data_IF_243191149926
#
_entry.id   IF_243191149926
#
_cell.length_a   1.000
_cell.length_b   1.000
_cell.length_c   1.000
_cell.angle_alpha   90.00
_cell.angle_beta   90.00
_cell.angle_gamma   90.00
#
_symmetry.space_group_name_H-M   'P 1'
#
loop_
_entity.id
_entity.type
_entity.pdbx_description
1 polymer ?
#
# COMPACT_ATOMS: atom_id res chain seq x y z
N UNK A 1 -14.72 53.42 -17.83
CA UNK A 1 -13.89 53.44 -17.15
C UNK A 1 -12.66 52.49 -18.23
N UNK A 2 -11.55 52.65 -18.64
CA UNK A 2 -10.51 51.84 -19.17
C UNK A 2 -9.76 50.78 -18.19
N UNK A 3 -9.24 51.05 -18.65
CA UNK A 3 -7.55 50.20 -17.82
C UNK A 3 -7.21 50.92 -16.68
N UNK A 4 -6.28 50.34 -15.82
CA UNK A 4 -6.09 51.18 -14.78
C UNK A 4 -4.19 50.88 -14.58
N UNK A 5 -3.62 51.46 -14.28
CA UNK A 5 -2.20 51.17 -13.83
C UNK A 5 -1.90 51.74 -12.35
N UNK A 6 -1.51 50.67 -11.96
CA UNK A 6 -0.63 51.49 -10.36
C UNK A 6 0.53 51.60 -10.78
N UNK A 7 1.32 52.54 -10.64
CA UNK A 7 2.52 52.76 -10.83
C UNK A 7 3.77 52.14 -9.51
N UNK A 8 4.90 51.72 -10.12
CA UNK A 8 5.87 51.23 -8.75
C UNK A 8 5.79 51.79 -7.67
N UNK A 9 5.52 50.66 -6.31
CA UNK A 9 5.95 50.96 -4.77
C UNK A 9 4.44 52.25 -4.77
N UNK A 10 3.06 52.64 -5.31
CA UNK A 10 1.93 52.82 -5.15
C UNK A 10 1.21 52.18 -4.39
N UNK A 11 0.06 52.78 -3.97
CA UNK A 11 -1.25 52.27 -3.42
C UNK A 11 -2.25 52.78 -3.91
N UNK A 12 -3.17 51.98 -4.32
CA UNK A 12 -4.46 52.59 -4.92
C UNK A 12 -5.48 51.88 -4.32
N UNK A 13 -6.61 52.72 -4.29
CA UNK A 13 -8.02 52.30 -3.71
C UNK A 13 -8.94 52.07 -4.85
N UNK A 14 -9.28 50.27 -4.98
CA UNK A 14 -10.11 50.04 -6.08
C UNK A 14 -11.40 48.99 -5.63
N UNK A 15 -12.16 49.76 -6.41
CA UNK A 15 -13.77 48.81 -6.49
C UNK A 15 -14.18 48.06 -7.79
N UNK A 16 -14.56 48.54 -8.55
CA UNK A 16 -14.64 47.72 -10.34
C UNK A 16 -13.49 48.06 -10.88
N UNK A 17 -12.65 48.16 -11.79
CA UNK A 17 -12.15 48.59 -13.30
C UNK A 17 -12.85 47.54 -14.08
N UNK A 18 -13.15 48.36 -14.97
CA UNK A 18 -13.63 48.09 -16.51
C UNK A 18 -12.37 47.86 -17.70
N UNK A 19 -11.97 46.82 -17.57
CA UNK A 19 -10.66 46.78 -18.27
C UNK A 19 -9.55 46.36 -17.65
N UNK A 20 -8.23 46.01 -18.27
CA UNK A 20 -7.15 45.44 -17.44
C UNK A 20 -6.69 46.38 -16.20
N UNK A 21 -6.24 45.33 -15.42
CA UNK A 21 -5.55 46.11 -14.12
C UNK A 21 -4.16 45.88 -14.74
N UNK A 22 -3.13 46.80 -14.30
CA UNK A 22 -1.46 46.76 -14.38
C UNK A 22 -0.84 46.98 -12.84
N UNK A 23 -0.20 46.33 -12.48
CA UNK A 23 0.59 46.68 -10.75
C UNK A 23 1.81 46.77 -10.94
N UNK A 24 2.63 47.39 -10.63
CA UNK A 24 3.61 48.20 -11.04
C UNK A 24 4.48 47.10 -9.86
N UNK A 25 5.65 47.29 -9.74
CA UNK A 25 6.61 46.46 -8.91
C UNK A 25 6.21 47.12 -7.30
N UNK A 26 6.28 46.19 -5.88
CA UNK A 26 6.21 46.70 -4.92
C UNK A 26 4.76 47.46 -4.66
N UNK A 27 3.83 47.59 -5.88
CA UNK A 27 2.49 48.44 -5.44
C UNK A 27 1.37 47.25 -4.85
N UNK A 28 0.53 48.70 -4.38
CA UNK A 28 -0.64 47.61 -2.93
C UNK A 28 -1.87 48.66 -3.74
N UNK A 29 -2.71 47.91 -4.14
CA UNK A 29 -4.25 47.53 -4.24
C UNK A 29 -5.08 47.08 -3.38
N UNK A 30 -5.70 48.19 -2.58
CA UNK A 30 -6.67 48.14 -1.78
C UNK A 30 -8.16 47.96 -1.75
N UNK A 31 -8.62 47.16 -1.83
CA UNK A 31 -10.55 47.39 -1.96
C UNK A 31 -11.12 48.37 -1.14
N UNK A 32 -12.19 49.22 -2.08
CA UNK A 32 -12.66 50.01 -1.45
C UNK A 32 -14.24 49.53 -1.13
N UNK A 33 -14.32 48.19 -1.47
CA UNK A 33 -15.14 47.11 -0.25
C UNK A 33 -14.61 46.10 0.14
N UNK A 34 -15.30 44.92 -0.10
CA UNK A 34 -14.46 43.53 0.42
C UNK A 34 -13.72 42.84 -0.83
N UNK A 35 -14.25 43.15 -2.50
CA UNK A 35 -13.65 42.47 -3.45
C UNK A 35 -12.98 43.85 -4.16
N UNK A 36 -12.26 43.46 -5.89
CA UNK A 36 -11.47 44.24 -6.15
C UNK A 36 -11.95 43.26 -7.45
N UNK A 37 -12.82 43.95 -8.21
CA UNK A 37 -13.53 43.26 -9.50
C UNK A 37 -12.66 43.76 -10.79
N UNK A 38 -11.89 42.77 -11.60
CA UNK A 38 -11.35 43.65 -12.91
C UNK A 38 -12.21 42.42 -13.78
N UNK A 39 -12.79 43.13 -14.71
CA UNK A 39 -13.36 42.69 -15.87
C UNK A 39 -12.92 41.90 -16.87
N UNK A 40 -11.36 42.52 -17.36
CA UNK A 40 -10.20 41.98 -17.92
C UNK A 40 -8.99 41.09 -17.17
N UNK A 41 -8.01 41.46 -17.42
CA UNK A 41 -6.73 40.61 -16.61
C UNK A 41 -6.24 41.82 -16.09
N UNK A 42 -5.75 40.67 -14.93
CA UNK A 42 -4.88 41.39 -13.94
C UNK A 42 -3.07 41.17 -13.86
N UNK A 43 -2.74 42.09 -14.09
CA UNK A 43 -1.00 41.67 -14.62
C UNK A 43 0.12 42.71 -13.78
N UNK A 44 0.99 41.59 -13.09
CA UNK A 44 1.81 42.25 -11.89
C UNK A 44 3.53 42.20 -12.19
N UNK A 45 3.80 43.29 -12.57
CA UNK A 45 5.18 43.12 -13.42
C UNK A 45 5.86 43.32 -11.61
N UNK A 46 6.03 42.13 -11.00
CA UNK A 46 7.06 41.62 -9.85
C UNK A 46 6.06 41.72 -9.09
N UNK A 47 6.81 41.77 -7.88
CA UNK A 47 5.56 41.79 -6.11
C UNK A 47 4.55 43.20 -5.91
N UNK A 48 3.37 42.20 -5.61
CA UNK A 48 1.88 42.69 -5.12
C UNK A 48 1.60 42.80 -4.10
N UNK A 49 0.66 43.55 -3.60
CA UNK A 49 -0.21 43.27 -2.79
C UNK A 49 -1.85 43.27 -2.74
N UNK A 50 -2.51 42.32 -2.89
CA UNK A 50 -4.03 42.84 -2.99
C UNK A 50 -4.68 42.97 -1.52
N UNK A 51 -4.94 43.92 -0.89
CA UNK A 51 -6.24 43.92 0.29
C UNK A 51 -7.62 43.65 0.13
N UNK A 52 -7.87 42.66 0.22
CA UNK A 52 -9.03 42.22 0.20
C UNK A 52 -9.47 40.97 -1.06
N UNK A 53 -10.44 40.76 -1.42
CA UNK A 53 -10.56 39.77 -2.73
C UNK A 53 -10.32 39.64 -3.99
N UNK A 54 -9.91 39.22 -4.56
CA UNK A 54 -9.72 39.85 -6.30
C UNK A 54 -10.77 38.77 -7.07
N UNK A 55 -11.42 39.49 -8.22
CA UNK A 55 -11.98 38.88 -9.31
C UNK A 55 -11.21 39.26 -10.68
N UNK A 56 -11.08 38.49 -11.45
CA UNK A 56 -10.58 38.75 -12.73
C UNK A 56 -10.95 37.72 -13.86
N UNK A 57 -10.87 38.26 -15.15
CA UNK A 57 -10.94 36.98 -16.25
C UNK A 57 -9.23 36.28 -16.17
N UNK A 58 -8.78 36.86 -16.23
CA UNK A 58 -7.13 36.04 -15.96
C UNK A 58 -5.76 37.02 -14.79
N UNK A 59 -5.00 36.24 -13.93
CA UNK A 59 -4.03 37.19 -13.67
C UNK A 59 -2.82 36.38 -13.90
N UNK A 60 -2.10 37.07 -14.34
CA UNK A 60 -0.47 37.14 -14.12
C UNK A 60 0.26 37.76 -13.63
N UNK A 61 1.53 37.29 -13.46
CA UNK A 61 2.84 38.09 -12.57
C UNK A 61 3.82 37.21 -12.85
N UNK A 62 5.29 38.84 -13.11
CA UNK A 62 6.15 38.01 -13.03
C UNK A 62 7.14 38.53 -12.71
N UNK A 63 8.05 37.17 -11.68
CA UNK A 63 9.34 38.20 -10.84
C UNK A 63 10.41 38.90 -11.45
N UNK A 64 10.69 39.51 -11.19
CA UNK A 64 12.47 39.99 -11.92
C UNK A 64 13.49 38.76 -11.66
N UNK A 65 14.18 38.54 -12.46
CA UNK A 65 15.60 37.68 -12.44
C UNK A 65 15.71 37.88 -11.33
N UNK A 66 16.00 36.85 -10.52
CA UNK A 66 17.38 36.96 -9.28
C UNK A 66 16.39 37.46 -7.80
N UNK A 67 15.17 38.05 -8.30
CA UNK A 67 14.37 38.12 -7.04
C UNK A 67 12.77 37.66 -7.01
N UNK A 68 12.46 36.18 -6.68
CA UNK A 68 11.20 35.87 -7.02
C UNK A 68 10.57 36.78 -6.45
N UNK A 69 9.32 36.99 -7.76
CA UNK A 69 8.31 38.23 -7.01
C UNK A 69 7.34 37.67 -6.23
N UNK A 70 6.88 37.63 -4.99
CA UNK A 70 5.57 38.09 -3.74
C UNK A 70 4.95 38.36 -4.51
N UNK A 71 3.30 37.56 -4.74
CA UNK A 71 1.84 38.26 -4.33
C UNK A 71 1.39 37.55 -3.44
N UNK A 72 0.48 38.62 -3.04
CA UNK A 72 -0.15 38.69 -1.54
C UNK A 72 -1.56 38.60 -1.46
N UNK A 73 -2.54 38.14 -1.91
CA UNK A 73 -3.90 38.45 -1.81
C UNK A 73 -4.58 38.02 -0.52
N UNK A 74 -4.93 39.09 0.28
CA UNK A 74 -5.57 38.99 1.68
C UNK A 74 -7.02 38.25 1.59
N UNK A 75 -7.74 37.87 0.79
CA UNK A 75 -9.09 37.46 0.42
C UNK A 75 -8.96 36.29 -0.50
N UNK A 76 -10.06 35.84 -1.20
CA UNK A 76 -10.35 35.08 -2.29
C UNK A 76 -9.63 35.22 -3.61
N UNK A 77 -8.97 34.40 -4.52
CA UNK A 77 -9.07 35.18 -5.55
C UNK A 77 -10.14 34.35 -6.63
N UNK A 78 -10.68 34.48 -7.36
CA UNK A 78 -11.05 34.01 -8.49
C UNK A 78 -10.59 34.31 -10.30
N UNK A 79 -10.35 33.68 -10.81
CA UNK A 79 -10.07 33.60 -12.10
C UNK A 79 -11.35 32.84 -13.00
N UNK A 80 -11.79 33.36 -14.48
CA UNK A 80 -12.03 32.22 -15.00
C UNK A 80 -11.20 32.24 -15.90
N UNK A 81 -10.14 32.68 -16.05
CA UNK A 81 -9.08 31.96 -17.20
C UNK A 81 -8.08 31.17 -16.06
N UNK A 82 -6.62 31.13 -16.46
CA UNK A 82 -5.22 31.19 -15.75
C UNK A 82 -4.94 31.87 -15.06
N UNK A 83 -4.32 31.58 -14.02
CA UNK A 83 -3.82 31.75 -12.88
C UNK A 83 -2.00 31.53 -13.17
N UNK A 84 -1.51 32.55 -13.35
CA UNK A 84 0.18 32.32 -13.97
C UNK A 84 0.83 33.34 -12.87
N UNK A 85 2.01 32.57 -12.25
CA UNK A 85 3.25 33.68 -11.72
C UNK A 85 4.71 33.02 -12.19
N UNK A 86 5.21 33.56 -13.28
CA UNK A 86 6.56 33.40 -13.55
C UNK A 86 7.87 33.84 -12.22
N UNK A 87 9.02 33.09 -11.94
CA UNK A 87 9.45 33.35 -11.42
C UNK A 87 9.20 33.67 -9.84
N UNK A 88 8.24 33.42 -9.41
CA UNK A 88 7.54 33.92 -8.25
C UNK A 88 6.63 32.93 -7.41
N UNK A 89 6.17 33.61 -6.25
CA UNK A 89 4.97 32.92 -5.63
C UNK A 89 4.11 33.45 -5.59
N UNK A 90 2.94 32.75 -5.03
CA UNK A 90 1.49 33.30 -4.71
C UNK A 90 1.00 33.13 -3.64
N UNK A 91 0.61 33.43 -2.67
CA UNK A 91 -0.28 33.74 -1.25
C UNK A 91 -1.09 34.16 -1.25
N UNK A 92 -2.34 32.76 -0.96
CA UNK A 92 -3.86 34.22 -1.36
C UNK A 92 -4.52 33.44 0.71
N UNK A 93 -4.95 34.16 1.21
CA UNK A 93 -5.28 34.31 2.61
C UNK A 93 -6.62 33.39 2.74
N UNK A 94 -7.71 33.52 1.63
CA UNK A 94 -9.12 32.84 1.24
C UNK A 94 -8.47 31.30 0.44
N UNK A 95 -9.50 31.41 -0.71
CA UNK A 95 -9.81 30.33 -1.66
C UNK A 95 -9.58 30.76 -2.76
N UNK A 96 -9.04 30.01 -3.83
CA UNK A 96 -9.01 30.11 -5.11
C UNK A 96 -9.40 29.18 -6.06
N UNK A 97 -10.29 29.71 -6.73
CA UNK A 97 -10.94 29.51 -7.86
C UNK A 97 -10.63 29.95 -9.16
N UNK A 98 -9.77 29.02 -9.96
CA UNK A 98 -9.36 28.85 -11.43
C UNK A 98 -9.71 28.34 -12.53
N UNK A 99 -9.76 28.19 -13.54
CA UNK A 99 -9.44 27.78 -14.95
C UNK A 99 -8.21 26.94 -15.13
N UNK A 100 -7.00 27.39 -14.72
CA UNK A 100 -5.59 26.72 -14.34
C UNK A 100 -4.93 27.47 -13.91
N UNK A 101 -4.30 26.77 -12.93
CA UNK A 101 -2.62 27.64 -12.19
C UNK A 101 -1.62 26.80 -12.53
N UNK A 102 -0.66 27.80 -12.77
CA UNK A 102 1.38 27.59 -13.27
C UNK A 102 1.53 28.39 -12.37
N UNK A 103 2.29 28.12 -11.26
CA UNK A 103 3.32 28.83 -10.38
C UNK A 103 4.80 28.26 -10.16
N UNK A 104 5.36 28.90 -10.94
CA UNK A 104 7.08 28.28 -11.05
C UNK A 104 7.37 27.96 -9.64
N UNK A 105 7.65 28.86 -8.30
CA UNK A 105 8.28 28.46 -7.02
C UNK A 105 7.10 27.59 -6.29
N UNK A 106 5.53 28.55 -5.81
CA UNK A 106 5.23 27.92 -4.64
C UNK A 106 3.39 28.79 -4.51
N UNK A 107 2.90 28.32 -4.17
CA UNK A 107 1.51 28.69 -3.69
C UNK A 107 0.88 27.96 -2.74
N UNK A 108 0.27 29.21 -1.61
CA UNK A 108 -0.17 28.49 -0.68
C UNK A 108 -1.60 29.44 -0.23
N UNK A 109 -2.85 28.22 0.11
CA UNK A 109 -4.12 28.87 -0.70
C UNK A 109 -4.69 28.35 1.14
N UNK A 110 -5.19 29.35 1.82
CA UNK A 110 -5.57 29.82 3.10
C UNK A 110 -7.40 28.85 3.24
N UNK A 111 -7.72 29.03 1.90
CA UNK A 111 -8.87 28.60 2.00
C UNK A 111 -9.19 26.92 0.99
N UNK A 112 -9.81 26.68 0.24
CA UNK A 112 -10.17 25.85 -0.50
C UNK A 112 -9.66 26.23 -2.19
N UNK A 113 -9.16 25.33 -3.20
CA UNK A 113 -8.74 25.42 -4.16
C UNK A 113 -9.30 24.77 -4.93
N UNK A 114 -9.82 25.48 -6.33
CA UNK A 114 -10.40 24.62 -7.50
C UNK A 114 -9.37 25.18 -8.52
N UNK A 115 -9.25 24.41 -9.25
CA UNK A 115 -8.90 24.41 -10.88
C UNK A 115 -8.79 22.78 -11.59
N UNK A 116 -9.12 23.13 -12.79
CA UNK A 116 -8.99 21.91 -13.68
C UNK A 116 -7.49 21.49 -13.67
N UNK A 117 -6.29 22.32 -13.65
CA UNK A 117 -5.16 21.76 -13.87
C UNK A 117 -3.95 23.22 -13.20
N UNK A 118 -3.49 22.08 -11.82
CA UNK A 118 -2.36 23.00 -11.01
C UNK A 118 -0.83 22.59 -11.56
N UNK A 119 -0.11 23.35 -11.93
CA UNK A 119 1.21 22.98 -12.39
C UNK A 119 2.60 23.76 -11.52
N UNK A 120 3.03 23.20 -10.29
CA UNK A 120 3.39 24.01 -9.12
C UNK A 120 5.10 23.42 -9.32
N UNK A 121 5.76 24.40 -9.34
CA UNK A 121 7.76 24.16 -9.35
C UNK A 121 7.99 23.63 -8.45
N UNK A 122 7.39 23.90 -7.44
CA UNK A 122 8.28 23.82 -5.74
C UNK A 122 6.98 23.21 -5.00
N UNK A 123 6.41 24.21 -4.24
CA UNK A 123 5.18 23.83 -3.04
C UNK A 123 4.01 24.12 -3.50
N UNK A 124 3.18 23.28 -3.20
CA UNK A 124 2.08 23.57 -2.75
C UNK A 124 0.87 23.29 -1.90
N UNK A 125 0.53 24.10 -1.06
CA UNK A 125 0.24 23.89 0.12
C UNK A 125 -1.10 24.34 -0.13
N UNK A 126 -2.50 23.50 0.60
CA UNK A 126 -3.65 23.88 0.67
C UNK A 126 -4.11 23.72 2.42
N UNK A 127 -4.56 25.13 2.85
CA UNK A 127 -5.70 24.43 3.69
C UNK A 127 -6.77 23.92 4.08
N UNK A 128 -7.23 24.19 3.32
CA UNK A 128 -9.34 24.10 2.91
C UNK A 128 -8.74 22.44 1.93
N UNK A 129 -9.93 22.27 1.28
CA UNK A 129 -9.91 21.12 0.49
C UNK A 129 -9.38 21.47 -1.21
N UNK A 130 -9.27 20.70 -1.79
CA UNK A 130 -8.48 20.67 -3.17
C UNK A 130 -9.31 19.99 -4.27
N UNK A 131 -9.60 20.65 -5.62
CA UNK A 131 -10.49 20.15 -6.56
C UNK A 131 -9.92 20.05 -7.72
N UNK A 132 -9.55 19.43 -8.55
CA UNK A 132 -9.63 19.75 -9.51
C UNK A 132 -9.31 18.05 -10.84
N UNK A 133 -8.72 18.18 -12.24
CA UNK A 133 -8.44 17.31 -12.78
C UNK A 133 -7.11 16.64 -12.36
N UNK A 134 -6.21 17.52 -12.48
CA UNK A 134 -4.63 17.17 -12.49
C UNK A 134 -3.65 17.93 -11.61
N UNK A 135 -2.94 17.90 -10.23
CA UNK A 135 -2.26 18.40 -10.07
C UNK A 135 -0.87 17.82 -10.08
N UNK A 136 0.12 18.57 -10.58
CA UNK A 136 1.61 18.46 -10.82
C UNK A 136 2.61 19.06 -10.08
N UNK A 137 3.46 19.28 -9.10
CA UNK A 137 4.01 19.83 -8.39
C UNK A 137 5.62 18.92 -8.15
N UNK A 138 6.33 19.86 -8.27
CA UNK A 138 7.92 19.30 -8.64
C UNK A 138 8.30 19.32 -6.89
N UNK A 139 7.92 19.47 -5.82
CA UNK A 139 8.36 19.55 -4.77
C UNK A 139 7.65 18.94 -3.53
N UNK A 140 6.81 19.82 -2.93
CA UNK A 140 5.91 19.42 -1.64
C UNK A 140 4.74 19.39 -2.25
N UNK A 141 3.72 18.61 -1.84
CA UNK A 141 2.45 19.17 -2.25
C UNK A 141 1.48 18.67 -0.69
N UNK A 142 0.83 19.86 -0.03
CA UNK A 142 0.29 19.22 1.62
C UNK A 142 -1.02 19.97 0.99
N UNK A 143 -2.03 19.12 1.53
CA UNK A 143 -3.82 19.37 1.67
C UNK A 143 -3.80 19.18 2.83
N UNK A 144 -4.87 19.52 3.69
CA UNK A 144 -5.21 19.80 5.59
C UNK A 144 -6.32 19.43 5.13
N UNK A 145 -7.16 19.58 4.30
CA UNK A 145 -8.26 19.01 3.86
C UNK A 145 -8.65 17.75 2.93
N UNK A 146 -9.49 17.64 2.50
CA UNK A 146 -9.63 16.36 1.02
C UNK A 146 -9.42 16.94 -0.15
N UNK A 147 -8.45 16.11 -0.98
CA UNK A 147 -8.24 15.65 -2.32
C UNK A 147 -9.12 14.88 -3.16
N UNK A 148 -10.08 16.03 -4.04
CA UNK A 148 -10.58 15.12 -5.46
C UNK A 148 -10.34 15.28 -6.55
N UNK A 149 -9.12 14.69 -7.11
CA UNK A 149 -8.53 14.94 -8.24
C UNK A 149 -8.19 13.93 -8.97
N UNK A 150 -8.17 14.02 -10.11
CA UNK A 150 -8.01 12.69 -11.04
C UNK A 150 -6.62 12.15 -11.18
N UNK A 151 -5.96 13.02 -10.79
CA UNK A 151 -4.64 12.41 -11.45
C UNK A 151 -3.15 13.89 -10.31
N UNK A 152 -2.43 13.01 -9.59
CA UNK A 152 -1.69 13.73 -8.69
C UNK A 152 -0.40 13.18 -9.17
N UNK A 153 0.50 14.17 -9.54
CA UNK A 153 2.24 13.74 -9.90
C UNK A 153 3.32 14.79 -8.93
N UNK A 154 4.08 13.89 -7.93
CA UNK A 154 4.69 14.69 -7.16
C UNK A 154 6.11 14.66 -7.17
N UNK A 155 6.89 15.27 -7.21
CA UNK A 155 8.27 15.01 -7.61
C UNK A 155 9.03 14.40 -6.18
N UNK A 156 8.86 15.23 -4.75
CA UNK A 156 9.15 15.26 -4.02
C UNK A 156 8.34 14.38 -2.70
N UNK A 157 7.34 14.91 -2.04
CA UNK A 157 6.43 14.16 -1.31
C UNK A 157 5.03 14.71 -1.44
N UNK A 158 4.06 14.01 -0.78
CA UNK A 158 2.79 14.36 -0.31
C UNK A 158 2.79 14.22 0.63
N UNK A 159 1.52 14.99 1.32
CA UNK A 159 0.99 14.86 2.36
C UNK A 159 -0.48 15.28 2.50
N UNK A 160 -1.63 14.83 2.73
CA UNK A 160 -2.70 14.93 2.52
C UNK A 160 -3.61 13.81 4.17
N UNK A 161 -4.02 15.34 4.84
CA UNK A 161 -4.50 15.28 5.80
C UNK A 161 -6.12 14.31 5.79
N UNK A 162 -7.11 15.00 5.05
CA UNK A 162 -8.01 14.60 4.68
C UNK A 162 -8.36 12.80 3.89
N UNK A 163 -9.26 12.75 3.15
CA UNK A 163 -9.70 11.51 2.31
C UNK A 163 -8.89 12.22 0.83
N UNK A 164 -8.48 11.16 0.29
CA UNK A 164 -8.17 11.30 -1.00
C UNK A 164 -9.20 10.88 -2.01
N UNK A 165 -9.86 11.28 -3.33
CA UNK A 165 -10.07 10.36 -4.29
C UNK A 165 -9.42 10.90 -5.86
N UNK A 166 -8.87 10.10 -5.82
CA UNK A 166 -8.16 9.90 -7.10
C UNK A 166 -8.03 8.71 -8.35
N UNK A 167 -7.70 9.30 -9.56
CA UNK A 167 -7.59 7.91 -10.37
C UNK A 167 -5.91 7.52 -10.15
N UNK A 168 -4.95 8.22 -10.09
CA UNK A 168 -3.56 7.78 -9.96
C UNK A 168 -2.85 8.81 -9.22
N UNK A 169 -2.09 8.31 -8.33
CA UNK A 169 -1.35 9.15 -7.43
C UNK A 169 0.53 8.36 -7.44
N UNK A 170 1.25 9.31 -8.28
CA UNK A 170 2.45 8.91 -8.14
C UNK A 170 3.32 9.71 -7.76
N UNK A 171 4.09 9.65 -6.75
CA UNK A 171 5.24 10.09 -5.74
C UNK A 171 6.59 10.33 -5.45
N UNK A 172 7.86 10.63 -6.12
CA UNK A 172 8.90 10.25 -6.42
C UNK A 172 9.44 9.85 -4.95
N UNK A 173 8.88 10.22 -3.88
CA UNK A 173 9.58 10.02 -2.46
C UNK A 173 8.45 9.56 -1.78
N UNK A 174 8.27 10.37 -1.06
CA UNK A 174 7.00 10.06 -0.02
C UNK A 174 5.46 10.30 0.01
N UNK A 175 4.84 9.68 0.11
CA UNK A 175 3.29 10.11 -0.02
C UNK A 175 2.84 9.56 1.31
N UNK A 176 2.27 10.35 2.49
CA UNK A 176 1.00 10.27 3.48
C UNK A 176 -0.05 11.02 3.22
N UNK A 177 -1.09 10.04 3.12
CA UNK A 177 -3.23 10.23 2.73
C UNK A 177 -3.35 10.00 3.83
N UNK A 178 -4.63 10.50 4.52
CA UNK A 178 -5.93 9.80 4.76
C UNK A 178 -6.60 9.26 4.30
N UNK A 179 -6.25 8.36 4.11
CA UNK A 179 -7.13 7.04 3.56
C UNK A 179 -8.26 7.69 1.96
N UNK A 180 -9.49 6.69 2.10
CA UNK A 180 -10.18 7.07 0.70
C UNK A 180 -10.18 6.22 -0.68
N UNK A 181 -9.57 6.57 -2.04
CA UNK A 181 -9.68 5.73 -2.89
C UNK A 181 -9.03 6.43 -3.52
N UNK A 182 -8.07 5.13 -4.44
CA UNK A 182 -7.46 5.64 -5.65
C UNK A 182 -7.83 4.07 -6.38
N UNK A 183 -8.24 4.60 -7.73
CA UNK A 183 -9.26 4.44 -8.71
C UNK A 183 -8.03 3.52 -9.26
N UNK A 184 -6.95 3.65 -9.58
CA UNK A 184 -6.18 2.94 -10.54
C UNK A 184 -4.98 2.42 -9.75
N UNK A 185 -3.63 3.46 -10.14
CA UNK A 185 -2.37 2.96 -9.36
C UNK A 185 -1.71 4.05 -8.34
N UNK A 186 -1.02 3.37 -7.18
CA UNK A 186 -0.57 4.52 -6.08
C UNK A 186 0.87 3.66 -6.39
N UNK A 187 1.68 5.17 -7.13
CA UNK A 187 3.09 4.91 -7.13
C UNK A 187 4.05 5.41 -6.32
N UNK A 188 4.93 4.75 -5.52
CA UNK A 188 5.43 5.80 -4.40
C UNK A 188 7.11 5.13 -4.53
N UNK A 189 8.01 5.83 -5.16
CA UNK A 189 9.42 5.50 -4.80
C UNK A 189 10.03 4.90 -3.84
N UNK A 190 9.40 5.98 -2.55
CA UNK A 190 10.11 5.44 -1.11
C UNK A 190 9.13 5.05 -0.38
N UNK A 191 8.29 5.82 0.37
CA UNK A 191 7.31 5.71 1.70
C UNK A 191 6.05 6.14 1.34
N UNK A 192 4.81 4.94 1.48
CA UNK A 192 3.53 5.00 1.37
C UNK A 192 2.66 4.83 2.50
N UNK A 193 2.27 5.89 3.11
CA UNK A 193 1.18 5.96 5.09
C UNK A 193 -0.06 6.58 3.93
N UNK A 194 -1.03 5.47 4.14
CA UNK A 194 -2.61 5.47 4.26
C UNK A 194 -2.85 5.20 6.17
N UNK A 195 -3.11 6.73 6.52
CA UNK A 195 -4.01 6.61 7.96
C UNK A 195 -5.30 5.87 8.61
N UNK A 196 -5.39 6.07 7.39
CA UNK A 196 -7.61 5.62 7.34
C UNK A 196 -7.54 4.70 6.41
N UNK A 197 -8.73 3.48 6.96
CA UNK A 197 -8.95 2.60 5.28
C UNK A 197 -9.00 3.37 3.65
N UNK A 198 -8.01 2.72 3.15
CA UNK A 198 -7.98 2.59 2.03
C UNK A 198 -8.78 1.64 0.92
N UNK A 199 -8.79 2.10 -0.39
CA UNK A 199 -9.57 1.58 -1.27
C UNK A 199 -8.71 1.63 -2.40
N UNK A 200 -8.36 0.46 -3.25
CA UNK A 200 -7.28 0.73 -4.21
C UNK A 200 -7.53 -0.22 -5.16
N UNK A 201 -6.73 0.05 -6.61
CA UNK A 201 -6.60 -1.36 -7.30
C UNK A 201 -5.18 -1.81 -7.49
N UNK A 202 -4.11 -0.81 -7.43
CA UNK A 202 -2.93 -1.05 -7.83
C UNK A 202 -2.07 -0.24 -6.50
N UNK A 203 -1.21 -1.26 -5.48
CA UNK A 203 -0.23 0.09 -5.00
C UNK A 203 1.44 -0.49 -5.02
N UNK A 204 2.01 0.03 -5.59
CA UNK A 204 3.28 -0.02 -6.08
C UNK A 204 4.31 0.72 -5.17
N UNK A 205 4.98 0.08 -4.53
CA UNK A 205 5.88 0.98 -3.31
C UNK A 205 7.32 0.59 -3.49
N UNK A 206 8.30 1.03 -3.82
CA UNK A 206 9.81 1.06 -4.07
C UNK A 206 10.42 0.45 -2.62
N UNK A 207 10.08 1.43 -1.15
CA UNK A 207 10.18 0.65 0.02
C UNK A 207 9.64 0.44 1.39
N UNK A 208 8.66 1.05 1.15
CA UNK A 208 8.00 0.76 3.05
C UNK A 208 6.14 1.24 2.67
N UNK A 209 5.82 0.54 2.62
CA UNK A 209 4.04 0.31 2.50
C UNK A 209 3.21 0.50 3.64
N UNK A 210 2.56 1.21 3.79
CA UNK A 210 1.82 1.22 5.64
C UNK A 210 0.42 1.31 5.32
N UNK A 211 -0.92 0.73 5.27
CA UNK A 211 -1.91 0.74 5.99
C UNK A 211 -2.51 0.98 7.21
N UNK A 212 -2.92 2.37 7.77
CA UNK A 212 -3.04 2.46 9.16
C UNK A 212 -4.28 1.46 9.58
N UNK A 213 -4.97 1.90 8.80
CA UNK A 213 -6.81 0.73 9.30
C UNK A 213 -7.08 -0.45 8.53
N UNK A 214 -6.41 -0.72 7.98
CA UNK A 214 -6.29 -1.91 6.59
C UNK A 214 -6.93 -1.41 5.54
N UNK A 215 -7.08 -2.24 4.47
CA UNK A 215 -7.52 -1.74 2.97
C UNK A 215 -8.31 -3.24 2.50
N UNK A 216 -8.79 -2.49 1.37
CA UNK A 216 -9.36 -3.55 0.01
C UNK A 216 -9.05 -3.04 -1.10
N UNK A 217 -8.60 -3.93 -1.61
CA UNK A 217 -8.17 -3.33 -3.39
C UNK A 217 -7.51 -5.20 -4.05
N UNK A 218 -7.01 -4.41 -5.10
CA UNK A 218 -6.14 -5.00 -5.90
C UNK A 218 -4.78 -5.52 -5.80
N UNK A 219 -3.80 -5.35 -6.60
CA UNK A 219 -2.49 -5.75 -6.11
C UNK A 219 -2.03 -5.08 -5.53
N UNK A 220 -0.35 -5.49 -4.60
CA UNK A 220 0.36 -4.69 -3.64
C UNK A 220 1.24 -5.02 -4.45
N UNK A 221 2.24 -4.57 -4.54
CA UNK A 221 3.76 -4.76 -5.01
C UNK A 221 4.73 -3.63 -4.21
N UNK A 222 5.18 -4.74 -3.53
CA UNK A 222 6.07 -3.54 -2.09
C UNK A 222 7.63 -3.85 -1.52
N UNK A 223 8.35 -3.57 -2.80
CA UNK A 223 10.21 -4.11 -2.45
C UNK A 223 11.01 -4.23 -1.49
N UNK A 224 9.95 -3.92 0.09
CA UNK A 224 10.77 -3.51 0.87
C UNK A 224 9.93 -4.00 2.07
N UNK A 225 9.06 -3.38 2.72
CA UNK A 225 8.16 -3.70 3.85
C UNK A 225 6.82 -3.33 3.81
N UNK A 226 6.08 -4.53 3.89
CA UNK A 226 4.85 -4.00 3.57
C UNK A 226 3.66 -4.06 5.22
N UNK A 227 3.13 -3.54 5.95
CA UNK A 227 2.59 -3.40 6.58
C UNK A 227 0.77 -2.76 6.72
N UNK A 228 -0.11 -3.75 7.01
CA UNK A 228 -1.15 -3.73 7.47
C UNK A 228 -1.53 -3.58 9.01
N UNK A 229 -2.06 -2.56 9.57
CA UNK A 229 -2.06 -2.78 10.77
C UNK A 229 -3.69 -2.85 11.70
N UNK A 230 -4.67 -3.81 10.24
CA UNK A 230 -5.81 -4.22 10.18
C UNK A 230 -6.33 -5.19 9.20
N UNK A 231 -7.66 -5.45 9.13
CA UNK A 231 -7.76 -6.44 8.06
C UNK A 231 -7.25 -5.93 6.60
N UNK A 232 -7.07 -6.78 5.89
CA UNK A 232 -6.70 -6.73 4.39
C UNK A 232 -7.53 -7.52 3.38
N UNK A 233 -8.42 -7.08 2.62
CA UNK A 233 -8.43 -7.77 1.26
C UNK A 233 -7.80 -7.00 0.21
N UNK A 234 -7.28 -7.84 -0.76
CA UNK A 234 -6.38 -8.03 -1.74
C UNK A 234 -6.47 -9.04 -2.76
N UNK A 235 -5.96 -8.88 -4.11
CA UNK A 235 -5.88 -9.66 -5.45
C UNK A 235 -5.01 -10.43 -4.92
N UNK A 236 -3.54 -9.94 -5.21
CA UNK A 236 -2.24 -10.07 -5.33
C UNK A 236 -1.54 -9.89 -3.87
N UNK A 237 -0.67 -10.41 -3.29
CA UNK A 237 0.57 -9.22 -2.67
C UNK A 237 1.62 -9.81 -2.42
N UNK A 238 3.05 -9.14 -3.08
CA UNK A 238 3.96 -9.52 -3.64
C UNK A 238 5.52 -8.67 -2.65
N UNK A 239 5.88 -9.20 -1.67
CA UNK A 239 6.86 -8.50 -1.19
C UNK A 239 7.99 -8.56 -0.99
N UNK A 240 8.81 -8.32 -1.37
CA UNK A 240 10.88 -8.24 -1.42
C UNK A 240 10.86 -8.97 -0.15
N UNK A 241 11.02 -8.14 1.02
CA UNK A 241 11.31 -8.84 2.47
C UNK A 241 10.17 -8.87 3.45
N UNK A 242 9.66 -7.93 3.82
CA UNK A 242 8.63 -8.22 5.00
C UNK A 242 7.18 -7.87 4.76
N UNK A 243 6.23 -8.70 5.26
CA UNK A 243 4.64 -8.47 4.96
C UNK A 243 4.39 -8.77 6.01
N UNK A 244 3.48 -7.42 7.01
CA UNK A 244 2.89 -8.04 8.04
C UNK A 244 1.23 -7.62 8.14
N UNK A 245 0.33 -8.44 8.73
CA UNK A 245 -1.10 -8.21 7.99
C UNK A 245 -1.85 -7.87 10.07
N UNK A 246 -1.70 -6.92 10.73
CA UNK A 246 -2.41 -6.84 11.66
C UNK A 246 -3.76 -7.16 12.11
N UNK A 247 -4.18 -8.18 11.82
CA UNK A 247 -5.46 -8.94 11.58
C UNK A 247 -6.10 -9.87 10.43
N UNK A 248 -6.66 -10.30 10.29
CA UNK A 248 -7.42 -11.33 8.79
C UNK A 248 -7.24 -10.82 7.32
N UNK A 249 -6.37 -11.80 6.60
CA UNK A 249 -5.87 -11.67 5.23
C UNK A 249 -6.90 -12.47 4.37
N UNK A 250 -7.41 -11.19 3.67
CA UNK A 250 -7.93 -12.44 2.47
C UNK A 250 -7.49 -11.88 0.93
N UNK A 251 -7.24 -13.27 0.18
CA UNK A 251 -6.89 -12.79 -1.05
C UNK A 251 -7.07 -13.64 -1.96
N UNK A 252 -6.41 -13.51 -3.51
CA UNK A 252 -5.88 -14.89 -4.17
C UNK A 252 -4.40 -15.57 -3.83
N UNK A 253 -3.79 -14.74 -4.71
CA UNK A 253 -2.19 -15.54 -4.02
C UNK A 253 -1.23 -14.49 -3.01
N UNK A 254 -0.24 -14.98 -2.48
CA UNK A 254 0.60 -13.86 -1.68
C UNK A 254 2.09 -14.42 -2.42
N UNK A 255 3.11 -13.79 -2.60
CA UNK A 255 4.56 -14.06 -2.52
C UNK A 255 5.19 -12.95 -1.70
N UNK A 256 6.09 -13.53 -0.94
CA UNK A 256 7.07 -12.82 -0.06
C UNK A 256 8.34 -13.48 0.11
N UNK A 257 9.51 -12.81 -0.07
CA UNK A 257 10.97 -13.29 -0.30
C UNK A 257 11.36 -13.82 1.29
N UNK A 258 10.87 -12.92 2.08
CA UNK A 258 11.89 -13.21 3.20
C UNK A 258 10.60 -13.14 4.74
N UNK A 259 9.85 -12.94 5.28
CA UNK A 259 8.85 -12.98 6.17
C UNK A 259 7.75 -12.39 6.47
N UNK A 260 6.92 -13.54 5.96
CA UNK A 260 5.04 -13.37 6.42
C UNK A 260 4.84 -13.47 7.67
N UNK A 261 4.03 -12.08 8.64
CA UNK A 261 3.34 -12.19 9.39
C UNK A 261 1.83 -11.99 9.70
N UNK A 262 0.84 -13.22 9.93
CA UNK A 262 -0.46 -12.60 9.54
C UNK A 262 -0.65 -12.96 11.28
N UNK A 263 -1.64 -12.37 12.04
CA UNK A 263 -2.04 -11.76 13.57
C UNK A 263 -3.10 -13.09 13.43
N UNK A 264 -3.50 -13.00 12.44
CA UNK A 264 -5.40 -13.87 12.66
C UNK A 264 -5.09 -14.56 11.65
N UNK A 265 -6.74 -14.70 10.84
CA UNK A 265 -6.27 -15.88 9.73
C UNK A 265 -6.07 -15.55 8.40
N UNK A 266 -5.83 -16.06 7.67
CA UNK A 266 -5.37 -16.17 6.44
C UNK A 266 -5.78 -16.56 5.17
N UNK A 267 -6.98 -16.21 4.90
CA UNK A 267 -7.45 -17.58 3.50
C UNK A 267 -7.16 -16.82 2.04
N UNK A 268 -6.92 -17.78 1.01
CA UNK A 268 -6.45 -17.73 -0.76
C UNK A 268 -7.10 -18.41 -1.54
N UNK A 269 -7.33 -17.80 -2.48
CA UNK A 269 -8.17 -18.57 -3.45
C UNK A 269 -6.98 -19.56 -4.02
N UNK A 270 -5.81 -19.34 -4.31
CA UNK A 270 -4.71 -20.07 -4.91
C UNK A 270 -3.58 -20.25 -3.83
N UNK A 271 -2.08 -19.59 -3.59
CA UNK A 271 -0.95 -20.06 -3.50
C UNK A 271 -0.71 -18.95 -2.54
N UNK A 272 0.03 -19.42 -1.67
CA UNK A 272 1.17 -19.28 -0.96
C UNK A 272 2.46 -19.74 -1.15
N UNK A 273 3.38 -18.43 -1.42
CA UNK A 273 4.90 -18.91 -1.71
C UNK A 273 5.79 -17.83 -0.54
N UNK A 274 6.66 -18.13 0.10
CA UNK A 274 7.42 -17.50 1.21
C UNK A 274 8.92 -18.31 1.08
N UNK A 275 10.05 -17.39 0.18
CA UNK A 275 11.14 -17.64 0.23
C UNK A 275 11.93 -18.09 1.96
N UNK A 276 11.26 -17.02 3.33
CA UNK A 276 11.72 -17.54 4.28
C UNK A 276 11.18 -17.97 5.62
N UNK A 277 10.23 -17.40 5.98
CA UNK A 277 9.13 -17.52 7.38
C UNK A 277 8.00 -16.88 7.35
N UNK A 278 6.82 -17.83 7.51
CA UNK A 278 5.76 -17.75 7.68
C UNK A 278 4.84 -17.64 9.29
N UNK A 279 4.54 -17.12 9.48
CA UNK A 279 3.33 -17.42 10.36
C UNK A 279 2.22 -16.63 10.66
N UNK A 280 1.25 -17.78 10.77
CA UNK A 280 -0.22 -17.08 10.63
C UNK A 280 -1.06 -17.86 12.17
N UNK A 281 -1.21 -16.46 12.95
CA UNK A 281 -1.90 -16.54 14.19
C UNK A 281 -2.60 -17.50 14.84
N UNK A 282 -3.70 -17.79 13.38
CA UNK A 282 -4.87 -18.69 13.46
C UNK A 282 -5.25 -19.69 12.37
N UNK A 283 -6.17 -19.60 11.29
CA UNK A 283 -6.46 -20.49 10.34
C UNK A 283 -5.71 -20.24 9.29
N UNK A 284 -4.59 -20.90 8.53
CA UNK A 284 -5.28 -20.48 6.90
C UNK A 284 -5.31 -21.50 5.92
N UNK A 285 -6.13 -21.09 4.90
CA UNK A 285 -6.31 -21.43 3.97
C UNK A 285 -6.18 -21.26 2.76
N UNK A 286 -5.87 -22.34 1.99
CA UNK A 286 -5.49 -21.92 0.14
C UNK A 286 -5.64 -23.28 -0.44
N UNK A 287 -5.12 -23.19 -1.85
CA UNK A 287 -4.97 -24.02 -2.80
C UNK A 287 -3.43 -25.04 -2.58
N UNK A 288 -2.50 -24.27 -2.69
CA UNK A 288 -0.91 -24.74 -2.71
C UNK A 288 -0.45 -24.11 -1.41
N UNK A 289 0.65 -24.49 -0.42
CA UNK A 289 1.39 -23.42 0.33
C UNK A 289 2.69 -24.06 -0.48
N UNK A 290 3.84 -23.41 -0.59
CA UNK A 290 5.31 -23.55 -0.52
C UNK A 290 5.88 -22.19 0.52
N UNK A 291 6.99 -22.96 1.43
CA UNK A 291 7.75 -21.98 2.58
C UNK A 291 9.03 -23.06 2.61
N UNK A 292 10.10 -21.86 1.92
CA UNK A 292 11.70 -22.30 1.90
C UNK A 292 12.13 -23.09 3.44
N UNK A 293 11.40 -21.92 4.39
CA UNK A 293 11.88 -22.26 5.84
C UNK A 293 11.45 -22.89 6.67
N UNK A 294 10.49 -22.45 7.10
CA UNK A 294 9.52 -22.53 8.67
C UNK A 294 8.38 -21.77 8.51
N UNK A 295 6.68 -22.53 8.58
CA UNK A 295 5.83 -21.89 8.83
C UNK A 295 5.10 -22.83 10.04
N UNK A 296 3.99 -21.49 10.35
CA UNK A 296 3.53 -21.62 11.79
C UNK A 296 2.36 -21.33 11.76
N UNK A 297 1.60 -22.19 12.23
CA UNK A 297 -0.18 -21.67 12.03
C UNK A 297 -0.96 -22.56 13.20
N UNK A 298 -2.32 -22.32 13.46
CA UNK A 298 -2.71 -23.04 14.72
C UNK A 298 -2.73 -24.19 13.67
N UNK A 299 -4.14 -24.26 12.29
CA UNK A 299 -4.13 -25.06 11.59
C UNK A 299 -3.78 -24.45 10.14
N UNK A 300 -3.71 -25.96 9.20
CA UNK A 300 -3.15 -25.34 8.10
C UNK A 300 -4.48 -26.19 7.33
N UNK A 301 -5.39 -26.01 5.87
CA UNK A 301 -5.93 -26.33 4.78
C UNK A 301 -5.62 -26.01 3.97
N UNK A 302 -5.02 -26.98 3.19
CA UNK A 302 -4.26 -26.58 1.79
C UNK A 302 -5.28 -27.59 0.93
N UNK A 303 -5.92 -26.95 -0.05
CA UNK A 303 -6.46 -28.19 -1.38
C UNK A 303 -6.11 -28.95 -1.87
N UNK A 304 -4.61 -28.72 -2.23
CA UNK A 304 -3.74 -28.89 -2.76
C UNK A 304 -1.95 -29.85 -1.99
N UNK A 305 -1.23 -29.10 -2.28
CA UNK A 305 0.21 -29.42 -1.67
C UNK A 305 0.50 -28.37 -0.44
N UNK A 306 1.24 -28.62 0.23
CA UNK A 306 1.98 -28.35 1.67
C UNK A 306 3.07 -28.98 1.29
N UNK A 307 4.23 -27.94 0.86
CA UNK A 307 5.45 -28.08 1.07
C UNK A 307 6.36 -27.37 1.88
N UNK A 308 6.78 -27.58 2.77
CA UNK A 308 7.90 -26.71 3.83
C UNK A 308 9.64 -27.26 3.91
N UNK A 309 10.55 -26.18 3.32
CA UNK A 309 11.61 -26.88 3.80
C UNK A 309 12.04 -27.09 4.61
N UNK A 310 11.77 -26.43 6.28
CA UNK A 310 12.30 -26.87 7.14
C UNK A 310 11.00 -27.13 8.17
N UNK A 311 10.75 -25.79 9.44
CA UNK A 311 9.91 -26.40 10.21
C UNK A 311 8.71 -26.30 10.29
N UNK A 312 8.07 -27.52 10.42
CA UNK A 312 6.37 -27.41 9.85
C UNK A 312 6.03 -27.04 11.75
N UNK A 313 5.09 -26.02 12.11
CA UNK A 313 4.32 -26.45 13.20
C UNK A 313 2.83 -25.59 13.58
N UNK A 314 2.34 -26.62 14.23
CA UNK A 314 0.35 -26.42 13.85
C UNK A 314 0.17 -26.89 15.67
N UNK A 315 -0.69 -26.26 15.97
CA UNK A 315 -1.99 -26.89 17.07
C UNK A 315 -2.58 -27.53 16.76
N UNK A 316 -3.96 -27.96 15.87
CA UNK A 316 -4.33 -28.92 15.37
C UNK A 316 -4.29 -29.59 14.00
N UNK A 317 -2.98 -29.46 13.29
CA UNK A 317 -2.44 -29.63 12.27
C UNK A 317 -2.70 -29.22 11.05
N UNK A 318 -2.20 -30.36 9.67
CA UNK A 318 -1.80 -29.30 8.74
C UNK A 318 -3.12 -30.39 8.11
N UNK A 319 -3.88 -30.15 7.04
CA UNK A 319 -4.56 -31.30 5.99
C UNK A 319 -3.97 -30.18 4.66
N UNK A 320 -3.66 -31.44 3.53
CA UNK A 320 -3.43 -31.37 2.36
C UNK A 320 -3.80 -32.57 1.18
N UNK A 321 -4.03 -32.54 0.10
CA UNK A 321 -4.01 -33.59 -0.69
C UNK A 321 -2.47 -34.58 -1.02
N UNK A 322 -1.32 -33.45 -0.72
CA UNK A 322 0.18 -34.04 -0.72
C UNK A 322 0.23 -33.31 0.56
N UNK A 323 1.74 -33.87 1.25
CA UNK A 323 2.43 -32.90 2.20
C UNK A 323 4.10 -33.26 1.91
N UNK A 324 4.90 -32.55 1.36
CA UNK A 324 5.89 -32.85 1.42
C UNK A 324 7.04 -32.10 2.46
N UNK A 325 7.75 -32.67 3.35
CA UNK A 325 8.80 -32.04 4.41
C UNK A 325 10.06 -32.05 3.84
N UNK A 326 11.27 -31.18 3.87
CA UNK A 326 12.59 -31.10 3.52
C UNK A 326 13.13 -31.82 4.42
N UNK A 327 14.47 -31.67 3.93
CA UNK A 327 15.51 -32.47 4.92
C UNK A 327 15.70 -31.94 5.81
N UNK A 328 15.37 -33.16 7.12
CA UNK A 328 16.21 -32.48 8.53
C UNK A 328 14.95 -31.43 9.08
N UNK A 329 13.45 -31.47 8.31
CA UNK A 329 12.08 -30.83 9.03
C UNK A 329 12.18 -31.30 10.32
N UNK A 330 11.57 -30.63 10.69
CA UNK A 330 10.65 -30.71 11.95
C UNK A 330 8.99 -30.43 12.39
N UNK A 331 8.17 -31.52 12.33
CA UNK A 331 6.63 -31.14 12.81
C UNK A 331 6.63 -31.38 13.81
N UNK A 332 5.28 -30.03 14.18
CA UNK A 332 4.75 -30.33 15.48
C UNK A 332 3.29 -30.57 15.23
N UNK A 333 2.26 -31.30 15.39
CA UNK A 333 1.15 -31.87 15.34
C UNK A 333 0.76 -32.75 13.94
N UNK A 334 -0.28 -32.83 14.01
CA UNK A 334 -1.03 -34.35 13.19
C UNK A 334 -1.09 -33.47 11.25
N UNK A 335 -0.22 -34.76 10.99
CA UNK A 335 -0.56 -34.41 9.54
C UNK A 335 -1.80 -35.05 8.91
N UNK A 336 -2.45 -34.57 7.86
CA UNK A 336 -3.36 -35.96 7.12
C UNK A 336 -3.75 -35.36 5.95
N UNK A 337 -2.71 -36.31 5.07
CA UNK A 337 -2.91 -35.97 3.22
C UNK A 337 -3.55 -37.62 2.83
N UNK A 338 -3.25 -37.28 1.03
CA UNK A 338 -3.37 -38.41 0.68
C UNK A 338 -2.33 -39.03 0.56
N UNK A 339 -1.06 -38.19 0.44
CA UNK A 339 0.38 -38.76 0.13
C UNK A 339 1.41 -37.81 1.15
N UNK A 340 1.92 -38.43 2.13
CA UNK A 340 3.03 -37.90 2.41
C UNK A 340 4.67 -38.02 2.52
N UNK A 341 5.46 -37.18 1.88
CA UNK A 341 6.61 -37.35 2.04
C UNK A 341 7.57 -36.67 3.18
N UNK A 342 8.50 -37.54 3.86
CA UNK A 342 9.26 -37.00 4.40
C UNK A 342 10.69 -36.67 4.12
N UNK A 343 11.41 -36.02 4.17
CA UNK A 343 12.97 -35.89 3.96
C UNK A 343 13.50 -36.53 4.45
N UNK A 344 14.80 -37.02 3.87
CA UNK A 344 15.94 -37.21 5.11
C UNK A 344 16.35 -36.83 6.19
N UNK A 345 16.45 -37.37 7.21
CA UNK A 345 16.48 -37.42 8.57
C UNK A 345 15.72 -36.28 9.57
N UNK A 346 14.11 -35.86 8.57
CA UNK A 346 12.90 -35.74 9.26
C UNK A 346 12.20 -36.13 10.15
N UNK A 347 11.62 -35.20 10.77
CA UNK A 347 10.87 -35.57 12.21
C UNK A 347 9.54 -34.96 12.26
N UNK A 348 8.65 -36.48 12.18
CA UNK A 348 7.36 -36.20 12.05
C UNK A 348 6.28 -36.81 13.86
N UNK A 349 5.64 -35.49 14.14
CA UNK A 349 4.60 -36.80 15.04
C UNK A 349 3.67 -37.31 14.33
N UNK A 350 2.22 -37.22 14.62
CA UNK A 350 1.18 -38.46 13.98
C UNK A 350 0.83 -38.31 12.45
N UNK A 351 1.24 -39.44 11.65
CA UNK A 351 1.00 -39.27 10.27
C UNK A 351 -0.55 -39.90 9.69
N UNK A 352 -1.46 -39.26 9.33
CA UNK A 352 -2.31 -39.89 8.36
C UNK A 352 -2.15 -39.77 6.78
N UNK A 353 -1.97 -40.90 6.32
CA UNK A 353 -1.94 -40.97 4.84
C UNK A 353 -2.62 -41.98 4.30
N UNK A 354 -2.65 -41.66 2.78
CA UNK A 354 -3.05 -43.28 1.81
C UNK A 354 -1.65 -43.66 1.62
N UNK A 355 -0.95 -42.71 1.32
CA UNK A 355 0.34 -43.41 0.87
C UNK A 355 1.17 -42.16 1.63
N UNK A 356 2.58 -43.46 2.19
CA UNK A 356 3.18 -42.85 2.81
C UNK A 356 4.91 -43.23 2.42
N UNK A 357 5.97 -42.05 2.58
CA UNK A 357 7.45 -42.37 2.09
C UNK A 357 8.21 -41.77 3.39
N UNK A 358 9.03 -42.31 4.12
CA UNK A 358 9.76 -41.75 5.02
C UNK A 358 11.55 -41.84 3.93
N UNK A 359 12.22 -41.49 4.92
CA UNK A 359 13.23 -41.36 3.93
C UNK A 359 13.85 -41.55 4.72
N UNK A 360 15.71 -41.94 4.46
CA UNK A 360 16.24 -42.62 4.87
C UNK A 360 16.84 -41.50 6.93
N UNK A 361 16.75 -41.89 7.83
CA UNK A 361 17.08 -41.72 9.26
C UNK A 361 16.11 -40.54 9.55
N UNK A 362 15.08 -40.76 9.08
CA UNK A 362 13.77 -40.18 9.71
C UNK A 362 13.20 -40.45 10.93
N UNK A 363 12.32 -39.56 11.53
CA UNK A 363 11.69 -40.19 12.62
C UNK A 363 10.16 -39.66 13.02
N UNK A 364 10.00 -40.68 13.04
CA UNK A 364 7.92 -40.40 13.60
C UNK A 364 7.42 -40.82 14.96
N UNK A 365 6.52 -40.45 15.75
CA UNK A 365 5.60 -40.82 16.37
C UNK A 365 5.29 -41.74 16.32
N UNK A 366 4.06 -41.73 15.76
CA UNK A 366 2.83 -42.53 15.43
C UNK A 366 2.40 -42.49 13.81
N UNK A 367 2.41 -43.61 12.87
CA UNK A 367 2.08 -43.84 11.47
C UNK A 367 0.81 -44.33 11.60
N UNK A 368 -0.54 -43.95 10.74
CA UNK A 368 -1.25 -44.27 10.21
C UNK A 368 -1.48 -44.37 8.53
N UNK A 369 -1.37 -45.22 7.93
CA UNK A 369 -1.30 -45.02 6.42
C UNK A 369 -1.93 -46.79 5.79
N UNK A 370 -2.28 -46.75 4.26
CA UNK A 370 -2.80 -47.28 3.95
C UNK A 370 -1.44 -48.30 3.11
N UNK A 371 -0.76 -47.61 2.44
CA UNK A 371 0.01 -48.10 2.24
C UNK A 371 1.81 -47.11 2.55
N UNK A 372 2.53 -48.30 2.51
CA UNK A 372 4.01 -47.25 2.68
C UNK A 372 5.01 -47.88 2.63
N UNK A 373 6.39 -46.88 2.36
CA UNK A 373 8.07 -47.16 2.23
C UNK A 373 8.06 -46.37 3.08
N UNK A 374 9.83 -47.06 4.21
CA UNK A 374 9.94 -46.74 4.69
C UNK A 374 11.48 -47.19 5.05
N UNK A 375 12.26 -46.04 4.43
CA UNK A 375 14.06 -46.33 4.19
C UNK A 375 14.78 -46.62 5.58
N UNK A 376 16.30 -47.12 5.30
CA UNK A 376 16.82 -47.47 6.54
C UNK A 376 17.39 -46.59 7.16
N UNK A 377 17.19 -47.07 8.38
CA UNK A 377 17.62 -46.21 9.42
C UNK A 377 17.09 -45.53 10.11
N UNK A 378 15.24 -45.30 9.62
CA UNK A 378 13.97 -44.99 10.09
C UNK A 378 13.70 -45.38 11.54
N UNK A 379 13.71 -44.24 12.29
CA UNK A 379 13.10 -44.45 13.97
C UNK A 379 11.62 -44.31 14.46
N UNK A 380 10.89 -45.10 14.31
CA UNK A 380 9.40 -45.13 14.81
C UNK A 380 9.13 -45.27 16.48
N UNK A 381 9.07 -44.17 17.15
CA UNK A 381 8.58 -44.30 18.89
C UNK A 381 7.15 -44.69 18.97
N UNK A 382 6.20 -44.87 18.38
CA UNK A 382 4.72 -45.03 18.52
C UNK A 382 4.09 -46.26 17.86
N UNK A 383 3.55 -45.97 17.29
CA UNK A 383 2.29 -47.17 16.83
C UNK A 383 2.83 -47.07 15.42
N UNK A 384 2.37 -48.12 14.72
CA UNK A 384 2.30 -48.08 12.88
C UNK A 384 0.86 -49.20 13.00
N UNK A 385 -0.03 -48.62 12.03
CA UNK A 385 -1.13 -49.35 11.69
C UNK A 385 -1.28 -49.15 9.75
N UNK A 386 -1.53 -50.09 9.86
CA UNK A 386 -1.60 -49.60 8.20
C UNK A 386 -2.87 -51.08 7.45
N UNK A 387 -3.17 -50.96 5.90
CA UNK A 387 -4.35 -51.53 6.26
C UNK A 387 -4.18 -52.17 4.56
N UNK A 388 -2.84 -51.69 3.77
CA UNK A 388 -2.93 -52.23 2.49
C UNK A 388 -1.75 -53.20 2.96
N UNK A 389 -0.21 -52.27 2.59
CA UNK A 389 0.77 -52.80 2.27
C UNK A 389 2.35 -51.91 3.26
N UNK A 390 2.87 -52.11 3.80
CA UNK A 390 4.33 -52.02 4.05
C UNK A 390 5.48 -52.54 3.68
N UNK A 391 6.37 -51.66 3.19
CA UNK A 391 7.75 -52.11 2.69
C UNK A 391 8.62 -51.12 3.70
N UNK A 392 9.71 -52.23 4.34
CA UNK A 392 10.23 -51.40 5.54
C UNK A 392 12.01 -52.05 4.81
N UNK A 393 13.37 -51.54 5.43
CA UNK A 393 14.45 -51.42 5.21
C UNK A 393 14.71 -52.37 6.63
N UNK A 394 15.73 -53.33 6.71
CA UNK A 394 15.73 -54.41 7.87
C UNK A 394 16.01 -53.72 8.95
N UNK A 395 16.76 -52.64 8.39
CA UNK A 395 17.49 -51.85 9.77
C UNK A 395 16.51 -50.48 10.27
N UNK A 396 14.86 -50.69 9.97
CA UNK A 396 14.06 -49.92 10.51
C UNK A 396 13.97 -50.27 12.06
N UNK A 397 14.03 -49.07 12.51
CA UNK A 397 13.60 -49.44 14.50
C UNK A 397 11.85 -48.99 15.01
N UNK A 398 11.58 -50.24 15.11
CA UNK A 398 9.86 -50.18 15.22
C UNK A 398 9.96 -50.40 17.04
N UNK A 399 9.39 -49.12 17.75
CA UNK A 399 9.00 -49.20 19.60
C UNK A 399 8.31 -50.42 19.36
N UNK A 400 6.85 -50.68 18.62
CA UNK A 400 5.89 -51.53 18.15
C UNK A 400 6.13 -51.92 16.86
N UNK A 401 5.70 -53.25 17.09
CA UNK A 401 5.85 -53.94 15.67
C UNK A 401 4.30 -53.65 14.73
N UNK A 402 4.57 -52.96 13.81
CA UNK A 402 3.47 -52.49 12.36
C UNK A 402 2.01 -53.39 12.44
N UNK A 403 1.32 -53.25 13.00
CA UNK A 403 0.12 -53.76 12.83
C UNK A 403 -1.03 -53.48 11.61
N UNK A 404 -1.02 -54.91 10.75
CA UNK A 404 -2.35 -54.56 9.98
C UNK A 404 -3.88 -54.63 10.34
N UNK A 405 -4.55 -53.44 9.95
CA UNK A 405 -5.73 -53.52 10.24
C UNK A 405 -6.53 -53.42 9.84
N UNK A 406 -8.14 -53.42 9.88
CA UNK A 406 -9.12 -53.28 8.71
C UNK A 406 -9.67 -52.12 8.41
N UNK A 407 -9.34 -51.28 9.67
CA UNK A 407 -9.63 -49.60 9.27
C UNK A 407 -8.71 -48.58 10.34
N UNK A 408 -8.73 -47.48 9.47
CA UNK A 408 -7.58 -46.60 10.10
C UNK A 408 -8.22 -45.86 11.50
N UNK A 409 -7.65 -45.41 12.30
CA UNK A 409 -8.19 -44.46 13.51
C UNK A 409 -8.58 -43.00 12.34
N UNK A 410 -9.62 -42.52 12.75
CA UNK A 410 -10.10 -41.20 12.31
C UNK A 410 -9.30 -39.79 12.56
N UNK A 411 -8.71 -39.51 11.61
CA UNK A 411 -7.87 -37.95 11.96
C UNK A 411 -8.62 -36.84 12.33
N UNK A 412 -7.79 -36.79 13.06
CA UNK A 412 -8.30 -35.31 14.20
C UNK A 412 -9.04 -34.17 13.52
N UNK A 413 -8.40 -34.39 11.94
CA UNK A 413 -9.03 -32.71 10.85
C UNK A 413 -10.03 -33.19 10.10
#
# INVERSE_FOLDING_TARGET
MGDISIPKGATAKLGRVEGDLRVGQGARAESEGAIIEVTGRVICEGEAEFQGSLSCSEFSARGAWGFGGKIKILGDLKASGEVRVENGQLSIDGSLDAASVNIDKALWVGGNARADDFDVGGVLEVRGNIMGRKVDVGGFFKVQGAADVDEVDVGGSVDIAGLVRCSQLDVGGMARIGGGEVSKDVDVGGKFESTKPLKFSKIDVGGLATLGEGGEGGDVDVGGKFESRADLSFNSLDVGGLASINGNGRGVEVDVGGLLRVSGSLTLEKDLDIGGRAYVGAELRLDSLEVGGSMEADQIVARKSIEVGGDLKTVKGAKGDSVELGHGSRTMGPIVARIVSVGHGGKVEDVYADKLELEHGSRARNLYFREGEIEAGVHIEGEVLYTDRIESSPDVRFAKQPSRVNELPKPPL
#
